data_IF_100476525761
#
_entry.id   IF_100476525761
#
_cell.length_a   1.000
_cell.length_b   1.000
_cell.length_c   1.000
_cell.angle_alpha   90.00
_cell.angle_beta   90.00
_cell.angle_gamma   90.00
#
_symmetry.space_group_name_H-M   'P 1'
#
loop_
_entity.id
_entity.type
_entity.pdbx_description
1 polymer ?
#
# COMPACT_ATOMS: atom_id res chain seq x y z
N UNK A 1 0.63 8.93 -0.16
CA UNK A 1 1.86 8.66 -1.06
C UNK A 1 0.52 7.87 -2.04
N UNK A 2 1.01 8.04 -3.29
CA UNK A 2 -0.21 7.98 -4.45
C UNK A 2 -0.48 9.00 -4.84
N UNK A 3 -2.10 8.49 -5.82
CA UNK A 3 -2.49 9.13 -6.54
C UNK A 3 -3.74 10.47 -5.34
N UNK A 4 -3.26 11.46 -5.55
CA UNK A 4 -3.90 12.70 -4.58
C UNK A 4 -5.20 12.47 -4.95
N UNK A 5 -6.76 12.42 -4.15
CA UNK A 5 -8.17 12.57 -4.10
C UNK A 5 -8.57 11.00 -4.94
N UNK A 6 -7.55 10.17 -5.61
CA UNK A 6 -7.87 9.16 -6.36
C UNK A 6 -8.67 8.08 -5.29
N UNK A 7 -8.72 7.68 -4.13
CA UNK A 7 -9.65 7.01 -3.33
C UNK A 7 -10.91 7.49 -3.55
N UNK A 8 -11.04 9.41 -3.28
CA UNK A 8 -12.14 9.58 -2.85
C UNK A 8 -13.09 9.65 -3.90
N UNK A 9 -12.59 9.85 -5.24
CA UNK A 9 -13.16 9.91 -6.47
C UNK A 9 -13.61 8.42 -6.44
N UNK A 10 -12.80 7.52 -6.54
CA UNK A 10 -13.41 5.68 -6.72
C UNK A 10 -14.79 5.78 -5.70
N UNK A 11 -14.50 5.82 -4.70
CA UNK A 11 -15.72 5.74 -3.24
C UNK A 11 -16.93 6.46 -3.89
N UNK A 12 -16.54 7.69 -4.15
CA UNK A 12 -18.08 8.80 -4.75
C UNK A 12 -18.44 8.17 -6.00
N UNK A 13 -17.60 6.85 -6.98
CA UNK A 13 -18.24 6.99 -8.19
C UNK A 13 -18.78 5.50 -8.50
N UNK A 14 -17.76 4.57 -7.62
CA UNK A 14 -18.02 3.73 -7.78
C UNK A 14 -18.13 2.03 -6.53
N UNK A 15 -19.68 3.15 -6.42
CA UNK A 15 -20.51 2.16 -5.08
C UNK A 15 -20.90 0.82 -5.46
N UNK A 16 -20.67 0.26 -6.76
CA UNK A 16 -21.17 -1.51 -6.75
C UNK A 16 -19.42 -2.09 -6.83
N UNK A 17 -18.76 -1.17 -7.36
CA UNK A 17 -17.30 -1.92 -7.43
C UNK A 17 -16.90 -2.12 -5.88
N UNK A 18 -16.76 -1.60 -5.04
CA UNK A 18 -16.15 -1.49 -3.94
C UNK A 18 -16.86 -1.61 -2.86
N UNK A 19 -16.77 -2.84 -2.03
CA UNK A 19 -17.61 -3.37 -1.36
C UNK A 19 -17.03 -3.98 0.03
N UNK A 20 -18.02 -3.39 0.96
CA UNK A 20 -17.42 -4.30 2.17
C UNK A 20 -17.71 -5.83 2.33
N UNK A 21 -16.45 -6.36 2.30
CA UNK A 21 -16.33 -8.07 2.77
C UNK A 21 -16.36 -8.80 3.64
N UNK A 22 -16.65 -9.69 4.20
CA UNK A 22 -16.19 -10.00 5.75
C UNK A 22 -15.50 -11.53 5.16
N UNK A 23 -14.30 -11.84 6.48
CA UNK A 23 -13.00 -12.26 6.01
C UNK A 23 -13.48 -14.02 5.56
N UNK A 24 -14.96 -14.69 6.18
CA UNK A 24 -15.56 -15.63 5.84
C UNK A 24 -15.25 -15.83 4.29
N UNK A 25 -15.97 -14.96 3.68
CA UNK A 25 -15.71 -14.68 2.43
C UNK A 25 -14.70 -14.52 1.39
N UNK A 26 -13.46 -14.77 1.97
CA UNK A 26 -12.31 -15.18 1.28
C UNK A 26 -11.83 -16.55 1.96
N UNK A 27 -12.65 -17.36 2.44
CA UNK A 27 -12.10 -18.32 2.87
C UNK A 27 -11.71 -19.36 1.53
N UNK A 28 -10.35 -19.96 1.99
CA UNK A 28 -9.28 -20.97 1.08
C UNK A 28 -9.03 -19.90 0.24
N UNK A 29 -8.91 -18.67 0.02
CA UNK A 29 -8.39 -17.48 -1.06
C UNK A 29 -6.74 -17.40 -0.65
N UNK A 30 -5.75 -17.56 -1.15
CA UNK A 30 -4.48 -16.78 -1.50
C UNK A 30 -4.46 -15.18 -1.73
N UNK A 31 -3.73 -14.56 -0.41
CA UNK A 31 -3.58 -13.07 -0.60
C UNK A 31 -2.57 -12.81 0.22
N UNK A 32 -1.75 -12.16 -1.14
CA UNK A 32 -0.31 -11.48 -0.95
C UNK A 32 -0.71 -10.08 -0.03
N UNK A 33 0.33 -10.02 1.02
CA UNK A 33 -0.04 -8.50 1.50
C UNK A 33 1.47 -7.67 0.91
N UNK A 34 0.91 -6.44 0.65
CA UNK A 34 2.60 -5.82 1.02
C UNK A 34 2.44 -5.30 2.45
N UNK A 35 3.49 -5.60 3.06
CA UNK A 35 3.75 -5.75 4.44
C UNK A 35 4.66 -4.98 5.01
N UNK A 36 5.41 -3.78 4.39
CA UNK A 36 5.69 -2.78 4.81
C UNK A 36 5.15 -1.82 5.22
N UNK A 37 3.98 -1.46 4.28
CA UNK A 37 2.74 -0.17 4.80
C UNK A 37 2.37 -0.93 5.97
N UNK A 38 1.90 -2.14 6.44
CA UNK A 38 1.59 -2.95 7.67
C UNK A 38 2.59 -2.59 9.34
N UNK A 39 3.63 -2.74 8.84
CA UNK A 39 4.71 -2.49 9.51
C UNK A 39 5.00 -1.33 9.92
N UNK A 40 5.00 -0.25 9.15
CA UNK A 40 4.83 0.85 9.54
C UNK A 40 4.00 1.65 10.85
N UNK A 41 2.85 1.08 9.83
CA UNK A 41 1.60 1.81 10.83
C UNK A 41 1.62 0.85 12.12
N UNK A 42 1.64 -0.30 12.80
CA UNK A 42 1.68 -1.20 13.82
C UNK A 42 3.12 -0.66 14.47
N UNK A 43 4.32 -0.08 13.82
CA UNK A 43 5.14 0.16 14.61
C UNK A 43 4.89 1.59 15.20
N UNK A 44 3.81 2.49 14.26
CA UNK A 44 3.88 4.12 14.79
C UNK A 44 2.85 4.06 16.08
N UNK A 45 2.38 2.36 16.35
CA UNK A 45 1.06 2.69 17.44
C UNK A 45 1.85 1.86 18.49
N UNK A 46 3.25 1.54 18.48
CA UNK A 46 3.82 0.62 19.30
C UNK A 46 3.25 -0.79 19.65
N UNK A 47 2.93 -1.44 18.37
CA UNK A 47 2.37 -3.03 18.60
C UNK A 47 2.47 -3.34 17.87
N UNK A 48 4.00 -3.30 16.90
CA UNK A 48 4.34 -4.11 15.69
C UNK A 48 4.43 -5.79 15.85
N UNK A 49 4.65 -6.50 17.09
CA UNK A 49 4.50 -8.04 16.83
C UNK A 49 3.09 -8.70 17.14
N UNK A 50 2.86 -7.94 18.18
CA UNK A 50 1.25 -7.94 18.36
C UNK A 50 0.47 -7.93 16.92
N UNK A 51 -0.04 -7.02 16.86
CA UNK A 51 -0.49 -6.62 15.83
C UNK A 51 -0.57 -7.39 14.03
N UNK A 52 0.55 -7.93 13.87
CA UNK A 52 1.07 -8.88 12.83
C UNK A 52 0.88 -10.22 13.39
N UNK A 53 1.18 -10.49 14.86
CA UNK A 53 0.55 -11.95 15.24
C UNK A 53 -1.02 -12.10 14.94
N UNK A 54 -1.65 -10.96 15.65
CA UNK A 54 -3.10 -10.81 15.07
C UNK A 54 -4.25 -11.13 14.02
N UNK A 55 -3.23 -10.41 13.38
CA UNK A 55 -3.54 -10.79 11.48
C UNK A 55 -3.41 -11.52 10.99
N UNK A 56 -2.04 -12.43 11.47
CA UNK A 56 -2.21 -13.54 11.22
C UNK A 56 -2.68 -14.43 11.24
N UNK A 57 -2.85 -14.38 12.72
CA UNK A 57 -4.32 -15.66 13.27
C UNK A 57 -5.27 -15.23 13.13
N UNK A 58 -5.99 -14.30 12.36
CA UNK A 58 -7.67 -13.54 12.09
C UNK A 58 -7.81 -14.28 10.95
N UNK A 59 -6.54 -13.97 10.37
CA UNK A 59 -6.51 -14.95 8.48
C UNK A 59 -6.66 -16.39 8.36
N UNK A 60 -5.55 -16.97 9.06
CA UNK A 60 -5.49 -18.19 9.64
C UNK A 60 -7.00 -18.99 9.82
N UNK A 61 -7.73 -18.27 10.56
CA UNK A 61 -9.04 -18.62 11.53
C UNK A 61 -10.09 -18.65 10.66
N UNK A 62 -9.99 -17.62 9.53
CA UNK A 62 -11.17 -18.06 8.40
C UNK A 62 -10.16 -18.83 6.95
N UNK A 63 -9.32 -19.61 7.18
CA UNK A 63 -8.56 -20.19 6.02
C UNK A 63 -8.37 -19.42 4.91
N UNK A 64 -7.64 -18.04 5.08
CA UNK A 64 -7.03 -17.66 4.49
C UNK A 64 -5.68 -17.83 4.48
N UNK A 65 -4.91 -17.95 3.32
CA UNK A 65 -3.75 -18.39 2.63
C UNK A 65 -2.75 -17.18 2.63
N UNK A 66 -2.30 -16.40 3.11
CA UNK A 66 -1.59 -15.09 3.23
C UNK A 66 -0.23 -15.38 2.81
N UNK A 67 0.73 -14.49 1.72
CA UNK A 67 1.47 -14.73 1.60
C UNK A 67 1.73 -13.00 1.41
N UNK A 68 3.39 -12.89 2.95
CA UNK A 68 3.46 -11.88 3.20
C UNK A 68 5.02 -11.02 2.05
N UNK A 69 4.67 -9.69 1.47
CA UNK A 69 5.84 -9.47 0.15
C UNK A 69 6.29 -7.88 1.08
N UNK A 70 7.83 -8.46 1.18
CA UNK A 70 8.47 -7.41 2.10
C UNK A 70 9.14 -6.20 0.49
N UNK A 71 9.23 -5.66 0.94
CA UNK A 71 10.30 -4.36 -0.18
C UNK A 71 11.68 -4.94 -0.03
N UNK A 72 12.43 -5.09 -1.52
CA UNK A 72 13.67 -4.80 -1.56
C UNK A 72 14.55 -3.58 -2.10
N UNK A 73 14.92 -3.73 -2.90
CA UNK A 73 15.83 -2.22 -3.47
C UNK A 73 15.32 -1.02 -3.79
N UNK A 74 14.84 0.01 -3.68
CA UNK A 74 13.65 1.04 -4.03
C UNK A 74 14.18 1.53 -5.50
N UNK A 75 13.49 1.70 -6.10
CA UNK A 75 14.36 2.08 -7.61
C UNK A 75 15.00 3.48 -7.74
N UNK A 76 15.78 3.97 -8.63
CA UNK A 76 16.49 4.94 -8.07
C UNK A 76 15.57 6.42 -8.91
N UNK A 77 14.59 5.88 -9.55
CA UNK A 77 13.81 7.14 -9.26
C UNK A 77 12.71 7.91 -8.53
N UNK A 78 13.07 6.74 -7.31
CA UNK A 78 12.52 7.33 -5.95
C UNK A 78 12.92 8.06 -5.10
N UNK A 79 14.80 7.96 -5.54
CA UNK A 79 15.45 8.83 -4.54
C UNK A 79 14.94 9.87 -4.19
N UNK A 80 14.49 10.91 -4.85
CA UNK A 80 14.49 12.56 -4.61
C UNK A 80 13.34 11.99 -3.48
N UNK A 81 12.04 11.41 -3.72
CA UNK A 81 11.41 11.56 -3.30
C UNK A 81 11.57 10.85 -1.63
N UNK A 82 12.49 9.67 -1.82
CA UNK A 82 13.04 9.51 -0.03
C UNK A 82 13.69 10.05 0.52
N UNK A 83 14.76 11.35 -0.32
CA UNK A 83 15.34 12.60 0.08
C UNK A 83 14.11 13.31 0.87
N UNK A 84 13.50 14.01 0.37
CA UNK A 84 12.48 14.41 0.60
C UNK A 84 11.30 13.90 1.78
N UNK A 85 11.06 12.99 2.10
CA UNK A 85 10.93 11.67 2.90
C UNK A 85 11.78 11.78 4.42
N UNK A 86 13.20 11.94 4.32
CA UNK A 86 14.32 12.06 5.26
C UNK A 86 14.28 12.98 5.68
N UNK A 87 14.09 14.26 4.75
CA UNK A 87 14.11 15.76 5.18
C UNK A 87 12.91 15.70 6.39
N UNK A 88 11.86 15.81 5.50
CA UNK A 88 11.25 15.84 6.48
C UNK A 88 10.28 14.62 8.00
N UNK A 89 11.14 13.66 7.80
CA UNK A 89 11.17 13.02 9.04
C UNK A 89 12.29 13.86 10.17
N UNK A 90 13.41 14.19 9.48
CA UNK A 90 14.32 15.16 10.45
C UNK A 90 13.32 16.21 11.00
N UNK A 91 12.73 16.90 10.32
CA UNK A 91 12.27 18.24 10.85
C UNK A 91 11.19 17.75 11.83
N UNK A 92 10.11 17.20 11.60
CA UNK A 92 9.16 16.19 12.53
C UNK A 92 9.81 15.95 13.91
N UNK A 93 10.82 14.97 14.08
CA UNK A 93 11.90 14.81 14.90
C UNK A 93 12.63 15.83 15.59
N UNK A 94 13.13 16.84 15.14
CA UNK A 94 13.34 18.03 15.43
C UNK A 94 12.22 19.17 16.40
N UNK A 95 10.74 19.04 15.52
CA UNK A 95 10.21 19.80 16.27
C UNK A 95 9.18 18.68 17.39
N UNK A 96 8.86 17.34 17.19
CA UNK A 96 8.89 16.82 18.66
C UNK A 96 9.67 16.90 19.74
N UNK A 97 11.35 17.13 19.82
CA UNK A 97 12.30 17.31 20.90
C UNK A 97 11.96 18.56 21.43
N UNK A 98 11.59 19.86 20.42
CA UNK A 98 11.40 21.35 20.72
C UNK A 98 10.33 21.13 21.76
N UNK A 99 9.05 20.29 21.14
CA UNK A 99 7.70 20.53 21.95
C UNK A 99 7.93 19.64 23.13
N UNK A 100 8.43 18.52 23.24
CA UNK A 100 8.83 17.69 24.40
C UNK A 100 9.26 18.25 25.14
N UNK A 101 10.65 19.11 25.26
CA UNK A 101 12.04 19.89 26.65
C UNK A 101 10.77 21.21 26.29
N UNK A 102 10.11 22.17 25.78
CA UNK A 102 8.98 22.85 26.08
C UNK A 102 8.40 22.55 27.88
N UNK A 103 7.82 21.51 27.47
CA UNK A 103 6.83 20.69 28.08
C UNK A 103 7.90 20.76 29.26
N UNK A 104 8.32 19.96 29.67
CA UNK A 104 9.81 19.31 29.98
C UNK A 104 10.49 20.80 31.24
N UNK A 105 10.42 22.21 30.52
CA UNK A 105 11.05 23.04 31.17
C UNK A 105 9.79 23.83 31.65
N UNK A 106 8.87 24.42 31.03
CA UNK A 106 7.89 25.38 31.36
C UNK A 106 7.23 24.63 32.41
N UNK A 107 7.32 23.20 32.46
CA UNK A 107 6.30 22.07 33.73
C UNK A 107 4.26 22.71 33.23
N UNK A 108 4.67 22.67 31.59
CA UNK A 108 3.00 22.75 31.01
C UNK A 108 2.86 21.47 31.05
N UNK A 109 1.30 21.53 32.04
CA UNK A 109 0.43 20.05 32.10
C UNK A 109 -0.15 19.94 30.48
N UNK A 110 0.93 18.34 30.16
CA UNK A 110 0.24 17.67 29.05
C UNK A 110 -1.16 17.78 29.19
N UNK A 111 -1.93 19.30 28.37
CA UNK A 111 -3.18 18.56 27.48
C UNK A 111 -3.34 17.75 26.74
N UNK A 112 -5.41 17.13 26.65
CA UNK A 112 -4.77 16.20 25.36
C UNK A 112 -4.89 16.50 24.06
N UNK A 113 -4.68 18.34 23.69
CA UNK A 113 -4.23 18.32 22.59
C UNK A 113 -2.94 18.34 22.28
N UNK A 114 -1.80 18.61 23.30
CA UNK A 114 -0.26 18.74 22.83
C UNK A 114 -0.15 17.08 23.06
N UNK A 115 -0.57 16.21 23.88
CA UNK A 115 -0.34 14.99 23.41
C UNK A 115 -1.31 14.32 22.03
N UNK A 116 -2.08 14.49 21.64
CA UNK A 116 -2.32 14.41 20.21
C UNK A 116 -1.30 15.35 19.34
N UNK A 117 -0.79 15.93 18.99
CA UNK A 117 0.31 16.71 18.29
C UNK A 117 1.34 15.96 18.83
N UNK A 118 1.74 15.66 20.05
CA UNK A 118 3.26 14.72 19.93
C UNK A 118 2.87 13.51 18.98
N UNK A 119 1.74 12.79 19.50
CA UNK A 119 1.71 11.63 18.84
C UNK A 119 1.56 11.71 16.95
N UNK A 120 0.92 12.74 16.75
CA UNK A 120 0.84 13.36 14.50
C UNK A 120 2.43 13.32 14.83
N UNK A 121 3.09 14.19 15.76
CA UNK A 121 4.51 14.39 15.29
C UNK A 121 5.71 12.96 14.87
N UNK A 122 5.18 12.05 15.69
CA UNK A 122 5.87 10.61 16.40
C UNK A 122 5.62 9.82 15.14
N UNK A 123 4.22 10.21 14.79
CA UNK A 123 3.87 9.15 13.63
C UNK A 123 4.83 9.37 12.60
N UNK A 124 5.26 10.15 12.35
CA UNK A 124 5.78 11.28 10.84
C UNK A 124 7.37 10.87 11.12
N UNK A 125 7.80 10.63 12.02
CA UNK A 125 9.26 10.25 12.18
C UNK A 125 9.76 8.77 11.91
N UNK A 126 8.33 7.58 12.12
CA UNK A 126 8.94 6.72 12.52
C UNK A 126 9.85 5.72 11.70
N UNK A 127 10.46 4.94 12.38
CA UNK A 127 11.84 4.59 11.67
C UNK A 127 11.79 2.67 11.56
N UNK A 128 11.60 1.98 10.62
CA UNK A 128 11.35 0.70 10.52
C UNK A 128 13.37 0.17 10.85
N UNK A 129 13.72 -0.47 11.32
CA UNK A 129 15.13 -1.18 11.69
C UNK A 129 15.29 -2.54 11.48
N UNK A 130 16.19 -2.62 11.02
CA UNK A 130 16.22 -3.79 10.49
C UNK A 130 15.81 -5.33 11.31
N UNK A 131 16.00 -4.86 12.61
CA UNK A 131 15.57 -6.03 13.59
C UNK A 131 13.95 -5.92 13.40
N UNK A 132 13.56 -5.08 13.25
CA UNK A 132 12.09 -5.41 12.93
C UNK A 132 11.54 -5.67 12.21
N UNK A 133 12.56 -5.88 10.83
CA UNK A 133 11.85 -6.90 9.46
C UNK A 133 12.43 -8.39 10.03
N UNK A 134 13.50 -8.46 10.91
CA UNK A 134 14.14 -10.36 10.91
C UNK A 134 12.31 -10.29 11.92
N UNK A 135 12.38 -9.37 13.32
CA UNK A 135 11.03 -10.08 14.27
C UNK A 135 10.35 -10.30 13.56
N UNK A 136 9.99 -9.96 12.59
CA UNK A 136 8.21 -9.93 11.87
C UNK A 136 8.51 -11.14 10.91
N UNK A 137 10.03 -11.58 10.43
CA UNK A 137 10.14 -12.63 9.31
C UNK A 137 9.80 -13.59 10.25
N UNK A 138 10.26 -13.60 11.38
CA UNK A 138 9.98 -14.75 12.41
C UNK A 138 9.04 -14.92 12.72
N UNK A 139 8.45 -14.46 13.00
CA UNK A 139 6.83 -14.83 13.83
C UNK A 139 6.16 -14.98 12.52
N UNK A 140 6.65 -14.57 11.21
CA UNK A 140 5.49 -15.28 10.16
C UNK A 140 6.04 -16.73 9.82
N UNK A 141 7.28 -16.92 10.13
CA UNK A 141 7.82 -18.40 9.50
C UNK A 141 7.24 -19.54 10.79
N UNK A 142 7.24 -18.43 12.18
CA UNK A 142 6.98 -19.72 13.31
C UNK A 142 5.66 -19.91 12.95
N UNK A 143 4.71 -19.11 12.58
CA UNK A 143 3.17 -19.09 12.82
C UNK A 143 2.67 -20.02 11.07
N UNK A 144 3.87 -20.09 10.54
CA UNK A 144 3.93 -21.19 9.56
C UNK A 144 3.27 -20.62 8.46
N UNK A 145 2.89 -19.48 8.25
CA UNK A 145 3.23 -18.31 6.90
C UNK A 145 4.21 -18.27 6.18
N UNK A 146 4.35 -18.00 4.68
CA UNK A 146 4.80 -17.93 3.73
C UNK A 146 5.37 -16.56 3.83
N UNK A 147 6.63 -16.22 3.53
CA UNK A 147 6.73 -14.61 3.41
C UNK A 147 7.93 -14.80 1.83
N UNK A 148 8.03 -13.49 1.38
CA UNK A 148 8.81 -13.43 0.05
C UNK A 148 9.85 -11.81 -0.07
N UNK A 149 10.82 -11.92 0.12
CA UNK A 149 11.06 -10.53 -0.38
C UNK A 149 11.16 -10.00 -1.76
N UNK A 150 10.09 -8.68 -2.41
CA UNK A 150 10.85 -8.49 -3.44
C UNK A 150 11.75 -8.12 -3.90
N UNK A 151 12.43 -8.35 -5.65
CA UNK A 151 13.63 -7.75 -5.83
C UNK A 151 13.51 -6.11 -5.43
N UNK A 152 12.42 -5.27 -6.36
CA UNK A 152 12.12 -4.03 -6.04
C UNK A 152 11.09 -3.73 -4.95
N UNK A 153 9.67 -3.26 -5.47
CA UNK A 153 8.89 -2.90 -4.21
C UNK A 153 7.90 -3.84 -4.19
N UNK A 154 7.40 -4.44 -3.30
CA UNK A 154 6.36 -5.27 -3.07
C UNK A 154 5.09 -4.91 -3.40
N UNK A 155 4.72 -4.09 -3.99
CA UNK A 155 3.29 -3.35 -4.94
C UNK A 155 3.53 -3.83 -6.07
N UNK A 156 4.67 -3.87 -6.62
CA UNK A 156 4.86 -4.44 -8.23
C UNK A 156 4.86 -5.94 -8.23
N UNK A 157 5.67 -6.67 -7.19
CA UNK A 157 5.24 -7.67 -7.21
C UNK A 157 3.61 -8.67 -6.70
N UNK A 158 3.00 -8.18 -5.55
CA UNK A 158 1.73 -7.98 -5.22
C UNK A 158 0.74 -8.40 -6.42
N UNK A 159 0.60 -7.05 -7.19
CA UNK A 159 -0.22 -6.62 -8.35
C UNK A 159 0.29 -7.58 -9.64
N UNK A 160 1.20 -7.93 -10.17
CA UNK A 160 1.66 -9.20 -10.75
C UNK A 160 1.36 -10.54 -10.16
N UNK A 161 1.30 -10.59 -8.95
CA UNK A 161 0.74 -12.52 -8.63
C UNK A 161 -0.72 -12.64 -8.57
N UNK A 162 -1.42 -11.25 -8.36
CA UNK A 162 -3.14 -11.09 -8.46
C UNK A 162 -3.46 -11.19 -9.92
N UNK A 163 -2.12 -10.48 -10.62
CA UNK A 163 -2.64 -10.52 -12.40
C UNK A 163 -2.58 -11.63 -12.95
N UNK A 164 -1.52 -12.49 -12.52
CA UNK A 164 -1.18 -13.87 -12.96
C UNK A 164 -2.01 -14.53 -12.14
N UNK A 165 -2.78 -14.63 -11.38
CA UNK A 165 -4.15 -15.71 -10.66
C UNK A 165 -3.24 -16.26 -9.99
N UNK A 166 -1.89 -16.11 -8.90
CA UNK A 166 -1.19 -16.74 -8.35
C UNK A 166 -2.23 -16.59 -7.05
N UNK A 167 -2.46 -14.92 -6.43
CA UNK A 167 -3.07 -14.86 -5.41
C UNK A 167 -4.82 -14.34 -5.90
N UNK A 168 -5.61 -14.46 -4.83
CA UNK A 168 -6.78 -13.62 -5.48
C UNK A 168 -6.60 -12.01 -5.55
N UNK A 169 -6.36 -11.85 -4.39
CA UNK A 169 -6.45 -10.22 -4.13
C UNK A 169 -4.93 -10.17 -3.34
N UNK A 170 -4.77 -8.28 -3.68
CA UNK A 170 -3.69 -8.06 -2.74
C UNK A 170 -4.15 -7.52 -1.71
N UNK A 171 -3.96 -7.33 -0.30
CA UNK A 171 -3.80 -6.79 0.83
C UNK A 171 -2.50 -5.05 1.00
N UNK A 172 -2.96 -4.07 0.41
CA UNK A 172 -2.24 -3.05 0.31
C UNK A 172 -2.93 -1.94 0.52
N UNK A 173 -2.81 -0.54 1.43
CA UNK A 173 -3.17 0.85 1.37
C UNK A 173 -3.06 2.03 0.52
N UNK A 174 -1.94 1.04 -0.62
CA UNK A 174 -1.40 1.87 -1.61
C UNK A 174 -2.15 1.94 -2.95
N UNK A 175 -2.28 3.11 -3.64
CA UNK A 175 -3.10 3.62 -4.49
C UNK A 175 -2.76 3.34 -5.95
N UNK A 176 -1.48 3.09 -5.73
CA UNK A 176 -0.22 2.33 -6.96
C UNK A 176 -1.08 1.33 -7.58
N UNK A 177 -1.24 0.19 -6.80
CA UNK A 177 -1.76 -1.03 -6.99
C UNK A 177 -3.01 -1.60 -8.26
N UNK A 178 -3.50 0.62 -8.16
CA UNK A 178 -4.88 0.27 -9.52
C UNK A 178 -3.82 0.51 -10.90
N UNK A 179 -2.71 1.34 -10.74
CA UNK A 179 -1.96 2.03 -11.81
C UNK A 179 -1.57 0.82 -12.28
N UNK A 180 -0.99 -0.32 -11.59
CA UNK A 180 -0.32 -1.46 -11.69
C UNK A 180 -1.55 -2.29 -12.37
N UNK A 181 -2.61 -2.18 -12.54
CA UNK A 181 -4.14 -2.64 -12.98
C UNK A 181 -4.12 -3.90 -11.67
N UNK A 182 -3.98 -4.22 -10.48
CA UNK A 182 -3.96 -5.14 -9.84
C UNK A 182 -5.31 -5.19 -10.27
N UNK A 183 -5.70 -6.57 -10.14
CA UNK A 183 -7.71 -7.23 -10.65
C UNK A 183 -8.30 -7.02 -9.37
N UNK A 184 -7.68 -7.13 -8.11
CA UNK A 184 -8.65 -7.08 -6.74
C UNK A 184 -7.68 -6.58 -5.86
N UNK A 185 -7.81 -5.57 -4.89
CA UNK A 185 -7.07 -4.63 -3.98
C UNK A 185 -7.81 -4.97 -2.67
N UNK A 186 -7.29 -5.30 -1.77
CA UNK A 186 -8.32 -5.15 0.01
C UNK A 186 -7.73 -4.44 0.65
N UNK A 187 -8.47 -3.11 1.26
CA UNK A 187 -7.95 -2.14 2.01
C UNK A 187 -8.86 -2.23 3.18
N UNK A 188 -8.37 -1.22 4.17
CA UNK A 188 -8.88 -0.95 5.15
C UNK A 188 -9.27 -2.23 6.01
N UNK A 189 -8.63 -3.33 6.05
CA UNK A 189 -8.57 -4.56 6.89
C UNK A 189 -8.64 -4.23 8.66
N UNK A 190 -10.12 -4.30 9.25
CA UNK A 190 -10.02 -4.36 10.10
C UNK A 190 -10.15 -5.57 10.86
N UNK A 191 -9.19 -5.65 11.58
CA UNK A 191 -8.85 -6.90 12.39
C UNK A 191 -9.85 -6.88 13.81
N UNK A 192 -10.87 -6.38 14.23
CA UNK A 192 -11.66 -6.08 15.14
C UNK A 192 -12.95 -6.63 14.85
N UNK A 193 -13.39 -6.00 13.75
CA UNK A 193 -14.57 -6.09 12.64
C UNK A 193 -14.60 -7.62 11.99
N UNK A 194 -13.24 -8.21 11.48
CA UNK A 194 -13.26 -9.03 10.83
C UNK A 194 -13.58 -8.70 9.10
N UNK A 195 -13.39 -8.04 8.93
CA UNK A 195 -13.97 -7.23 7.52
C UNK A 195 -13.00 -6.75 6.66
N UNK A 196 -12.87 -6.48 5.58
CA UNK A 196 -11.97 -5.63 4.84
C UNK A 196 -13.10 -5.32 3.53
N UNK A 197 -12.56 -4.21 2.49
CA UNK A 197 -13.38 -3.20 2.11
C UNK A 197 -12.62 -3.92 0.58
N UNK A 198 -13.10 -4.36 -0.85
CA UNK A 198 -12.86 -4.99 -1.74
C UNK A 198 -12.92 -3.73 -2.58
N UNK A 199 -11.98 -3.73 -3.40
CA UNK A 199 -12.42 -3.33 -4.74
C UNK A 199 -12.09 -3.75 -5.87
N UNK A 200 -12.91 -4.41 -6.47
CA UNK A 200 -12.17 -5.05 -8.12
C UNK A 200 -12.39 -3.81 -9.47
N UNK A 201 -11.22 -4.35 -9.70
CA UNK A 201 -10.82 -2.76 -10.80
C UNK A 201 -11.33 -3.45 -12.40
N UNK A 202 -11.89 -4.40 -12.77
CA UNK A 202 -12.54 -4.30 -13.74
C UNK A 202 -14.24 -3.95 -13.43
N UNK A 203 -14.97 -4.19 -12.33
CA UNK A 203 -16.26 -3.29 -12.06
C UNK A 203 -16.07 -2.09 -11.49
N UNK A 204 -14.85 -1.90 -11.42
CA UNK A 204 -14.43 -0.31 -11.00
C UNK A 204 -14.62 0.43 -12.73
N UNK A 205 -13.52 -0.11 -13.62
CA UNK A 205 -13.49 0.24 -14.62
C UNK A 205 -15.25 0.50 -15.82
N UNK A 206 -16.07 -0.31 -15.77
CA UNK A 206 -17.25 -0.77 -16.06
C UNK A 206 -17.81 0.74 -15.37
N UNK A 207 -17.80 0.96 -14.34
CA UNK A 207 -19.06 1.70 -13.80
C UNK A 207 -18.55 3.49 -13.56
N UNK A 208 -17.27 3.81 -14.15
CA UNK A 208 -16.57 4.89 -14.64
C UNK A 208 -16.78 4.93 -15.78
N UNK A 209 -17.06 4.25 -16.59
CA UNK A 209 -17.26 3.90 -18.47
C UNK A 209 -15.33 4.25 -18.60
N UNK A 210 -14.57 3.64 -18.13
CA UNK A 210 -12.73 3.71 -18.64
C UNK A 210 -12.32 2.71 -18.98
N UNK A 211 -11.77 2.43 -20.50
CA UNK A 211 -10.80 1.39 -20.41
C UNK A 211 -9.44 1.88 -19.60
N UNK A 212 -8.86 0.46 -18.98
CA UNK A 212 -7.99 0.87 -18.24
C UNK A 212 -6.31 1.41 -18.72
N UNK A 213 -6.46 1.63 -20.26
CA UNK A 213 -4.90 2.66 -20.60
C UNK A 213 -5.43 4.00 -20.00
N UNK A 214 -6.54 4.47 -20.19
CA UNK A 214 -6.98 5.40 -20.65
C UNK A 214 -6.93 5.80 -18.64
N UNK A 215 -7.55 4.48 -17.81
CA UNK A 215 -7.63 5.32 -16.35
C UNK A 215 -6.27 5.69 -15.84
N UNK A 216 -5.00 4.46 -16.25
CA UNK A 216 -3.23 4.47 -16.10
C UNK A 216 -2.94 5.55 -16.18
N UNK A 217 -3.43 6.35 -17.50
CA UNK A 217 -3.03 7.81 -18.21
C UNK A 217 -3.16 8.60 -17.38
N UNK A 218 -5.12 8.64 -16.98
CA UNK A 218 -5.20 9.89 -15.75
C UNK A 218 -4.65 9.93 -14.27
N UNK A 219 -4.41 8.68 -14.11
CA UNK A 219 -3.67 8.44 -12.94
C UNK A 219 -2.69 8.82 -12.58
N UNK A 220 -1.36 8.25 -13.72
CA UNK A 220 -0.13 9.34 -13.72
C UNK A 220 -0.41 10.43 -14.01
N UNK A 221 -1.18 11.28 -14.84
CA UNK A 221 -1.30 12.43 -14.82
C UNK A 221 -1.33 13.40 -14.00
N UNK A 222 -2.48 12.62 -13.31
CA UNK A 222 -3.32 13.37 -11.85
C UNK A 222 -1.91 13.32 -10.41
N UNK A 223 -0.73 12.79 -10.59
CA UNK A 223 0.31 12.78 -9.69
C UNK A 223 0.39 11.36 -8.92
N UNK A 224 1.46 10.85 -9.47
CA UNK A 224 2.24 9.53 -8.18
C UNK A 224 2.99 9.75 -8.33
N UNK A 225 4.34 8.74 -7.20
CA UNK A 225 5.08 9.22 -6.59
C UNK A 225 6.64 9.16 -7.31
N UNK A 226 5.93 9.18 -8.80
CA UNK A 226 6.98 9.47 -9.78
C UNK A 226 7.45 10.44 -10.73
N UNK A 227 6.27 11.77 -10.42
CA UNK A 227 6.33 12.84 -10.96
C UNK A 227 5.92 13.82 -10.34
N UNK A 228 6.14 14.29 -8.61
CA UNK A 228 6.02 15.02 -8.14
C UNK A 228 6.12 16.57 -8.49
N UNK A 229 6.81 17.03 -9.32
CA UNK A 229 6.98 18.14 -9.92
C UNK A 229 5.83 18.97 -10.58
N UNK A 230 4.60 17.95 -10.75
CA UNK A 230 3.90 18.12 -11.71
C UNK A 230 2.67 18.37 -10.59
N UNK A 231 2.29 19.88 -11.19
CA UNK A 231 0.73 20.76 -10.76
C UNK A 231 -0.25 19.91 -11.38
N UNK A 232 -0.16 19.14 -11.90
CA UNK A 232 -1.45 18.56 -12.27
C UNK A 232 -1.95 17.66 -11.53
N UNK A 233 -3.74 18.11 -11.53
CA UNK A 233 -5.13 17.49 -10.24
C UNK A 233 -5.73 16.30 -11.41
N UNK A 234 -6.03 15.88 -10.18
CA UNK A 234 -7.28 14.47 -11.10
C UNK A 234 -8.57 15.43 -11.23
N UNK A 235 -8.84 16.11 -10.76
CA UNK A 235 -10.12 17.24 -11.18
C UNK A 235 -10.10 17.26 -12.57
N UNK A 236 -8.81 18.41 -12.82
CA UNK A 236 -8.66 19.12 -13.79
C UNK A 236 -8.41 18.20 -14.92
N UNK A 237 -7.56 16.87 -14.95
CA UNK A 237 -7.16 15.73 -15.77
C UNK A 237 -8.62 15.08 -16.01
N UNK A 238 -9.31 14.71 -15.35
CA UNK A 238 -11.06 14.42 -15.35
C UNK A 238 -12.08 15.59 -16.13
N UNK A 239 -11.73 16.12 -16.19
CA UNK A 239 -12.50 17.57 -17.16
C UNK A 239 -11.81 17.48 -18.44
N UNK A 240 -10.74 16.87 -18.55
CA UNK A 240 -10.31 17.07 -19.95
C UNK A 240 -10.63 15.32 -20.24
N UNK A 241 -10.42 14.16 -19.49
CA UNK A 241 -11.23 13.12 -20.28
C UNK A 241 -12.72 12.91 -20.50
N UNK A 242 -13.22 14.21 -20.11
CA UNK A 242 -14.86 14.52 -20.16
C UNK A 242 -14.94 15.13 -21.58
N UNK A 243 -14.10 15.90 -22.00
CA UNK A 243 -13.55 16.61 -23.24
C UNK A 243 -13.25 15.36 -24.33
N UNK A 244 -12.76 14.87 -23.86
CA UNK A 244 -12.14 13.84 -24.53
C UNK A 244 -12.85 12.66 -25.35
N UNK A 245 -14.37 12.32 -24.13
CA UNK A 245 -14.85 11.21 -24.63
C UNK A 245 -16.30 12.15 -25.46
N UNK A 246 -16.23 13.17 -25.33
CA UNK A 246 -17.33 13.85 -26.22
C UNK A 246 -16.68 14.19 -27.76
N UNK A 247 -15.50 14.63 -27.59
CA UNK A 247 -15.07 14.72 -29.29
C UNK A 247 -15.53 13.19 -29.98
N UNK A 248 -15.34 11.91 -29.31
CA UNK A 248 -15.68 11.12 -29.94
C UNK A 248 -14.71 10.45 -31.11
N UNK A 249 -13.17 10.89 -31.13
CA UNK A 249 -12.32 10.32 -31.54
C UNK A 249 -11.84 9.08 -31.45
N UNK A 250 -11.40 8.58 -32.62
CA UNK A 250 -10.45 7.07 -32.64
C UNK A 250 -9.40 7.01 -31.58
N UNK A 251 -8.66 7.90 -30.77
CA UNK A 251 -7.20 7.78 -30.36
C UNK A 251 -7.07 7.26 -28.90
N UNK A 252 -6.29 7.16 -28.17
CA UNK A 252 -6.27 6.60 -26.86
C UNK A 252 -6.23 8.75 -26.17
N UNK A 253 -6.70 8.91 -25.21
CA UNK A 253 -6.82 9.86 -24.20
C UNK A 253 -5.67 10.38 -24.04
N UNK A 254 -4.31 10.14 -23.74
CA UNK A 254 -2.83 10.63 -23.79
C UNK A 254 -2.79 11.80 -25.27
N UNK A 255 -2.91 10.43 -26.26
CA UNK A 255 -2.54 11.21 -27.58
C UNK A 255 -3.16 12.08 -27.68
N UNK A 256 -4.92 12.10 -27.18
CA UNK A 256 -6.01 13.58 -27.33
C UNK A 256 -5.33 14.57 -26.51
N UNK A 257 -4.88 14.76 -25.20
CA UNK A 257 -4.08 15.40 -24.43
C UNK A 257 -2.91 16.06 -25.18
N UNK A 258 -1.95 15.57 -25.84
CA UNK A 258 -0.59 16.03 -26.24
C UNK A 258 -1.34 16.80 -27.45
N UNK A 259 -2.12 16.48 -28.43
CA UNK A 259 -2.10 17.28 -29.48
C UNK A 259 -3.11 18.55 -29.59
N UNK A 260 -4.39 18.26 -28.10
CA UNK A 260 -4.92 19.61 -28.05
C UNK A 260 -4.77 20.41 -27.26
N UNK A 261 -3.51 19.98 -25.97
CA UNK A 261 -3.57 20.91 -24.99
C UNK A 261 -1.86 20.57 -24.63
N UNK A 262 -1.41 21.72 -24.24
CA UNK A 262 -0.29 21.85 -23.72
C UNK A 262 -0.02 21.70 -21.90
N UNK A 263 -1.28 20.48 -21.66
CA UNK A 263 -1.33 20.39 -20.04
C UNK A 263 -0.68 19.31 -19.34
N UNK A 264 0.20 18.19 -20.70
CA UNK A 264 1.26 17.68 -20.29
C UNK A 264 2.27 17.50 -20.84
N UNK A 265 3.98 17.18 -20.69
CA UNK A 265 4.64 16.53 -21.16
C UNK A 265 4.46 15.37 -21.72
N UNK A 266 4.48 14.46 -22.96
CA UNK A 266 3.65 13.43 -23.29
C UNK A 266 5.24 12.55 -23.36
N UNK A 267 6.33 13.15 -23.56
CA UNK A 267 7.68 11.97 -23.15
C UNK A 267 7.45 12.06 -22.24
N UNK A 268 7.81 12.72 -20.84
CA UNK A 268 8.09 12.07 -19.31
C UNK A 268 6.68 11.14 -19.19
N UNK A 269 5.42 11.44 -19.23
CA UNK A 269 4.26 11.17 -19.32
C UNK A 269 4.60 9.10 -19.63
N UNK A 270 4.77 9.04 -20.80
CA UNK A 270 5.30 7.76 -21.25
C UNK A 270 6.50 6.82 -20.69
N UNK A 271 7.20 7.97 -20.08
CA UNK A 271 8.15 7.20 -19.69
C UNK A 271 7.93 6.72 -18.09
N UNK A 272 7.23 7.56 -17.94
CA UNK A 272 6.52 6.70 -16.42
C UNK A 272 5.46 5.83 -16.66
N UNK A 273 4.66 5.79 -17.49
CA UNK A 273 3.37 4.73 -18.09
C UNK A 273 4.34 3.33 -18.17
N UNK A 274 5.75 3.54 -18.65
CA UNK A 274 6.62 2.37 -18.72
C UNK A 274 7.05 1.77 -17.43
N UNK A 275 7.35 2.49 -16.49
CA UNK A 275 7.51 2.21 -15.22
C UNK A 275 6.71 1.44 -14.10
N UNK A 276 5.44 1.30 -15.13
CA UNK A 276 4.25 0.68 -14.48
C UNK A 276 3.68 -0.75 -15.39
N UNK A 277 4.68 -0.94 -16.22
CA UNK A 277 4.63 -2.20 -16.93
C UNK A 277 5.25 -2.85 -16.14
N UNK A 278 4.18 -4.15 -15.67
CA UNK A 278 4.80 -5.41 -14.75
C UNK A 278 5.56 -6.51 -15.89
N UNK A 279 5.01 -6.41 -16.92
CA UNK A 279 5.34 -7.70 -17.79
C UNK A 279 6.71 -7.88 -18.27
N UNK A 280 7.38 -6.25 -18.05
CA UNK A 280 8.61 -6.12 -18.72
C UNK A 280 10.00 -6.68 -17.49
N UNK A 281 9.35 -6.94 -16.23
CA UNK A 281 10.78 -7.24 -15.20
C UNK A 281 10.58 -8.89 -14.94
N UNK A 282 11.76 -8.94 -15.78
CA UNK A 282 12.41 -10.17 -15.51
C UNK A 282 12.47 -10.55 -14.31
N UNK A 283 12.54 -9.98 -13.51
CA UNK A 283 13.63 -10.35 -11.57
C UNK A 283 12.31 -10.89 -10.80
N UNK A 284 11.07 -10.43 -10.97
CA UNK A 284 9.56 -10.73 -10.89
C UNK A 284 9.44 -12.37 -10.83
N UNK A 285 9.98 -12.87 -12.10
CA UNK A 285 9.71 -14.48 -12.60
C UNK A 285 10.07 -15.66 -11.57
N UNK A 286 10.89 -14.91 -10.55
CA UNK A 286 11.75 -16.39 -9.57
C UNK A 286 10.72 -16.40 -8.53
N UNK A 287 10.93 -14.65 -8.31
CA UNK A 287 9.48 -15.07 -6.98
C UNK A 287 7.54 -15.36 -6.76
N UNK A 288 7.44 -15.30 -8.42
CA UNK A 288 5.84 -16.69 -9.02
C UNK A 288 6.12 -17.61 -8.71
N UNK A 289 7.36 -18.09 -8.49
CA UNK A 289 7.37 -19.16 -8.07
C UNK A 289 7.13 -20.07 -6.59
N UNK A 290 6.96 -19.15 -5.83
CA UNK A 290 6.78 -18.92 -4.38
C UNK A 290 5.30 -19.89 -3.87
N UNK A 291 5.70 -20.81 -3.52
CA UNK A 291 4.65 -21.81 -3.00
C UNK A 291 3.56 -21.15 -1.60
N UNK A 292 2.66 -20.86 -2.33
CA UNK A 292 1.59 -19.97 -0.66
C UNK A 292 1.26 -21.25 -0.21
N UNK A 293 1.36 -21.14 0.87
CA UNK A 293 0.80 -22.17 1.48
C UNK A 293 0.52 -21.90 3.22
N UNK A 294 -0.08 -22.12 4.17
CA UNK A 294 0.43 -21.85 5.70
C UNK A 294 0.52 -24.07 6.36
N UNK A 295 1.64 -23.42 6.90
CA UNK A 295 1.80 -25.05 7.12
C UNK A 295 1.88 -25.07 8.51
N UNK A 296 2.35 -26.18 9.67
CA UNK A 296 2.08 -26.09 10.52
C UNK A 296 2.94 -24.76 11.49
N UNK A 297 2.41 -24.67 13.06
CA UNK A 297 2.92 -23.76 14.11
C UNK A 297 3.72 -23.83 14.74
N UNK A 298 5.20 -23.54 15.13
CA UNK A 298 6.18 -23.66 15.59
C UNK A 298 6.01 -22.96 16.79
N UNK A 299 5.34 -23.50 18.10
CA UNK A 299 4.81 -22.91 19.22
C UNK A 299 5.89 -22.60 20.28
N UNK A 300 7.15 -23.90 19.87
CA UNK A 300 8.01 -23.01 20.88
C UNK A 300 8.86 -21.95 20.48
N UNK A 301 9.01 -21.95 19.09
CA UNK A 301 9.71 -20.48 18.26
C UNK A 301 8.49 -19.03 18.95
N UNK A 302 7.52 -19.48 18.44
CA UNK A 302 6.20 -18.91 18.64
C UNK A 302 6.35 -17.82 20.44
N UNK A 303 6.28 -18.97 21.36
CA UNK A 303 6.86 -18.31 22.76
C UNK A 303 8.17 -17.70 23.16
N UNK A 304 9.27 -18.17 22.73
CA UNK A 304 10.04 -17.11 22.51
C UNK A 304 10.49 -16.12 21.50
N UNK A 305 9.58 -16.01 20.74
CA UNK A 305 9.43 -14.49 20.12
C UNK A 305 8.52 -13.93 21.21
N UNK A 306 7.45 -14.28 21.37
CA UNK A 306 5.98 -13.29 22.04
C UNK A 306 6.39 -13.29 23.55
N UNK A 307 7.43 -13.85 24.04
CA UNK A 307 7.79 -14.06 25.77
C UNK A 307 8.01 -12.48 26.12
N UNK A 308 9.22 -11.81 25.21
CA UNK A 308 9.97 -10.74 24.45
C UNK A 308 9.04 -9.51 24.93
N UNK A 309 7.73 -9.67 24.60
CA UNK A 309 6.41 -8.72 24.32
C UNK A 309 5.83 -8.95 25.27
N UNK A 310 5.82 -9.63 26.06
CA UNK A 310 4.97 -9.84 27.40
C UNK A 310 3.71 -10.87 27.31
N UNK A 311 4.13 -11.27 26.35
CA UNK A 311 2.97 -12.51 25.87
C UNK A 311 1.88 -13.53 26.91
N UNK A 312 1.18 -13.25 27.87
CA UNK A 312 0.68 -14.82 28.49
C UNK A 312 0.52 -16.05 27.82
N UNK A 313 1.17 -16.56 27.35
CA UNK A 313 0.83 -18.25 27.15
C UNK A 313 -0.02 -18.89 28.33
N UNK A 314 -1.03 -19.62 28.20
CA UNK A 314 -1.86 -20.38 29.12
C UNK A 314 -1.68 -21.34 28.70
N UNK A 315 -0.71 -22.30 29.32
CA UNK A 315 -0.44 -24.19 29.34
C UNK A 315 -1.82 -25.06 28.68
#
# INVERSE_FOLDING_TARGET
>A
MGIKYLNRFLQDNCKNSIKKVNLYELSGKKIVIDTSIYMYRYLGENVLLENIYLMISVLRSYNIIPLFVFDGKPPKEKENLLRERKKNKKEAEEKYILLENEILTEEIQKTDKIEEELNQLRKQFIRLHHKDIENVKLLIQSLGVSFIDAPGEADKLCAKMVNKNLAYACLSEDMDMFVYGCKRVLRYLSLLNKNVIMYDMKDILIEIDMNFNDFKSICIISGTDYNINNENDLTKTLKYFKKFKKSKVKTTFLNWLDQNTNYIDYMEIINIIDLFDLDNDNELKNCLKTKIKNSEINISNLKNILSKEDFIFVN
#
